data_IF_301049351831
#
_entry.id   IF_301049351831
#
_cell.length_a   1.000
_cell.length_b   1.000
_cell.length_c   1.000
_cell.angle_alpha   90.00
_cell.angle_beta   90.00
_cell.angle_gamma   90.00
#
_symmetry.space_group_name_H-M   'P 1'
#
loop_
_entity.id
_entity.type
_entity.pdbx_description
1 polymer ?
#
# COMPACT_ATOMS: atom_id res chain seq x y z
N UNK A 1 2.84 -20.05 1.23
CA UNK A 1 2.26 -18.35 1.31
C UNK A 1 1.02 -17.87 1.51
N UNK A 2 0.25 -18.94 1.89
CA UNK A 2 -1.16 -18.54 2.59
C UNK A 2 -0.69 -18.10 3.65
N UNK A 3 -0.13 -18.22 4.60
CA UNK A 3 0.00 -17.63 6.36
C UNK A 3 0.91 -16.41 5.98
N UNK A 4 1.41 -15.97 4.60
CA UNK A 4 1.98 -14.66 4.79
C UNK A 4 1.28 -13.85 4.84
N UNK A 5 0.16 -13.50 3.83
CA UNK A 5 -1.15 -12.65 3.55
C UNK A 5 -1.57 -12.30 5.18
N UNK A 6 -1.75 -12.82 6.00
CA UNK A 6 -2.31 -12.24 6.93
C UNK A 6 -1.34 -11.57 8.16
N UNK A 7 0.26 -11.33 7.41
CA UNK A 7 0.98 -10.72 8.26
C UNK A 7 1.35 -9.58 7.20
N UNK A 8 0.99 -9.39 5.88
CA UNK A 8 1.09 -8.54 5.01
C UNK A 8 0.03 -7.30 4.77
N UNK A 9 0.32 -6.41 4.65
CA UNK A 9 -0.28 -5.35 3.98
C UNK A 9 0.63 -4.74 2.38
N UNK A 10 -0.26 -4.85 1.57
CA UNK A 10 0.34 -4.56 -0.02
C UNK A 10 -0.20 -2.71 -0.05
N UNK A 11 0.73 -1.68 -0.97
CA UNK A 11 -0.02 -0.56 -0.95
C UNK A 11 0.71 -0.04 -2.14
N UNK A 12 0.08 -0.04 -3.26
CA UNK A 12 0.29 0.54 -4.29
C UNK A 12 0.07 1.93 -4.25
N UNK A 13 1.70 2.93 -5.08
CA UNK A 13 1.36 4.14 -5.30
C UNK A 13 1.12 4.61 -6.19
N UNK A 14 -0.21 5.28 -6.74
CA UNK A 14 -0.55 5.51 -8.18
C UNK A 14 0.05 7.18 -8.25
N UNK A 15 0.42 7.21 -9.80
CA UNK A 15 0.66 8.88 -9.59
C UNK A 15 -0.80 9.44 -10.50
N UNK A 16 -0.86 10.67 -10.58
CA UNK A 16 -2.58 11.04 -10.72
C UNK A 16 -2.53 11.32 -12.06
N UNK A 17 -1.81 11.05 -13.31
CA UNK A 17 -1.89 10.87 -14.33
C UNK A 17 -1.02 10.35 -14.83
N UNK A 18 -0.95 9.60 -16.29
CA UNK A 18 0.51 9.39 -16.94
C UNK A 18 1.17 10.27 -17.14
N UNK A 19 0.45 11.53 -17.55
CA UNK A 19 1.15 12.88 -17.43
C UNK A 19 2.52 13.06 -16.48
N UNK A 20 1.82 12.98 -15.31
CA UNK A 20 2.52 13.41 -13.92
C UNK A 20 3.40 12.28 -13.84
N UNK A 21 2.86 11.08 -14.30
CA UNK A 21 4.18 9.68 -14.14
C UNK A 21 5.64 10.48 -15.08
N UNK A 22 4.85 10.33 -16.82
CA UNK A 22 6.23 11.02 -17.26
C UNK A 22 6.86 12.01 -16.83
N UNK A 23 6.49 13.62 -16.21
CA UNK A 23 7.18 14.40 -15.79
C UNK A 23 8.46 13.80 -15.12
N UNK A 24 7.63 12.59 -14.00
CA UNK A 24 8.19 12.32 -12.63
C UNK A 24 9.63 11.61 -13.32
N UNK A 25 9.25 10.79 -14.39
CA UNK A 25 10.34 10.10 -14.91
C UNK A 25 11.36 10.50 -15.88
N UNK A 26 10.88 11.97 -16.20
CA UNK A 26 12.51 12.87 -16.63
C UNK A 26 12.84 13.61 -15.90
N UNK A 27 12.35 14.16 -15.03
CA UNK A 27 12.86 14.85 -14.06
C UNK A 27 13.77 13.75 -13.44
N UNK A 28 13.46 12.99 -13.21
CA UNK A 28 14.76 11.77 -12.23
C UNK A 28 15.97 11.61 -13.17
N UNK A 29 16.31 12.13 -14.06
CA UNK A 29 17.40 11.92 -14.79
C UNK A 29 17.58 12.18 -16.05
N UNK A 30 18.22 12.83 -16.59
CA UNK A 30 18.63 12.89 -18.30
C UNK A 30 18.47 11.49 -19.14
N UNK A 31 17.55 10.81 -18.76
CA UNK A 31 17.72 9.93 -19.53
C UNK A 31 16.83 10.08 -21.25
N UNK A 32 17.22 9.66 -21.89
CA UNK A 32 17.21 9.34 -23.37
C UNK A 32 15.71 8.87 -23.63
N UNK A 33 15.00 9.76 -24.47
CA UNK A 33 13.56 9.38 -24.36
C UNK A 33 12.75 8.19 -24.78
N UNK A 34 13.96 7.62 -25.19
CA UNK A 34 13.68 5.56 -25.71
C UNK A 34 13.70 5.33 -24.29
N UNK A 35 14.66 5.49 -23.22
CA UNK A 35 14.30 4.86 -21.68
C UNK A 35 13.07 5.17 -21.32
N UNK A 36 12.75 6.90 -20.96
CA UNK A 36 11.43 7.21 -20.70
C UNK A 36 10.35 6.52 -21.37
N UNK A 37 10.61 6.09 -22.52
CA UNK A 37 9.13 5.29 -22.71
C UNK A 37 9.14 4.33 -22.38
N UNK A 38 10.31 3.52 -22.65
CA UNK A 38 10.33 2.21 -22.04
C UNK A 38 9.83 1.79 -20.60
N UNK A 39 10.01 2.43 -19.58
CA UNK A 39 9.88 2.96 -18.04
C UNK A 39 8.18 3.26 -18.07
N UNK A 40 8.23 3.89 -19.28
CA UNK A 40 6.65 4.26 -19.16
C UNK A 40 5.42 3.06 -19.41
N UNK A 41 5.83 2.50 -20.44
CA UNK A 41 5.57 1.00 -20.45
C UNK A 41 5.39 0.00 -19.79
N UNK A 42 6.34 0.03 -18.83
CA UNK A 42 6.97 -1.06 -18.07
C UNK A 42 5.52 -0.71 -16.59
N UNK A 43 5.82 0.51 -16.40
CA UNK A 43 4.76 1.56 -15.03
C UNK A 43 3.35 0.91 -15.89
N UNK A 44 3.13 1.36 -16.69
CA UNK A 44 1.41 1.17 -17.56
C UNK A 44 0.96 -0.04 -16.81
N UNK A 45 1.83 -1.28 -17.85
CA UNK A 45 1.88 -3.04 -17.15
C UNK A 45 1.87 -2.85 -15.96
N UNK A 46 2.49 -2.16 -15.00
CA UNK A 46 2.43 -2.41 -13.36
C UNK A 46 1.19 -1.90 -12.63
N UNK A 47 0.88 -1.14 -13.34
CA UNK A 47 -0.61 -0.09 -12.68
C UNK A 47 -1.61 -1.20 -13.34
N UNK A 48 -2.10 -1.83 -14.24
CA UNK A 48 -3.23 -2.80 -14.63
C UNK A 48 -2.91 -3.99 -13.71
N UNK A 49 -2.28 -4.32 -12.67
CA UNK A 49 -2.24 -5.26 -12.02
C UNK A 49 -2.12 -5.01 -10.18
N UNK A 50 -2.59 -3.49 -10.33
CA UNK A 50 -2.46 -2.79 -8.97
C UNK A 50 -4.02 -3.39 -8.43
N UNK A 51 -4.68 -3.94 -9.20
CA UNK A 51 -6.02 -4.51 -8.56
C UNK A 51 -5.81 -5.64 -6.86
N UNK A 52 -4.09 -6.45 -7.65
CA UNK A 52 -3.86 -7.62 -6.31
C UNK A 52 -3.66 -6.53 -5.10
N UNK A 53 -3.15 -5.42 -5.16
CA UNK A 53 -3.11 -4.61 -3.60
C UNK A 53 -4.22 -4.83 -2.76
N UNK A 54 -3.64 -4.49 -1.36
CA UNK A 54 -4.69 -4.42 -0.62
C UNK A 54 -5.09 -3.35 -0.41
N UNK A 55 -4.31 -1.65 -0.38
CA UNK A 55 -5.03 -0.32 -1.16
C UNK A 55 -3.88 0.04 -2.01
N UNK A 56 -4.63 0.85 -2.57
CA UNK A 56 -4.83 1.88 -4.00
C UNK A 56 -4.23 3.09 -3.31
N UNK A 57 -3.23 4.32 -3.73
CA UNK A 57 -3.23 6.21 -3.24
C UNK A 57 -2.70 6.16 -4.23
N UNK A 58 -3.53 7.32 -4.46
CA UNK A 58 -3.17 8.55 -5.98
C UNK A 58 -2.40 9.50 -5.11
N UNK A 59 -1.06 9.46 -5.56
CA UNK A 59 -0.27 10.45 -4.82
C UNK A 59 0.23 11.95 -5.67
N UNK A 60 -0.90 12.38 -5.39
CA UNK A 60 -1.26 14.05 -5.53
C UNK A 60 -0.23 15.31 -5.00
N UNK A 61 -0.16 14.67 -3.93
CA UNK A 61 0.44 15.47 -2.52
C UNK A 61 1.61 14.40 -1.90
N UNK A 62 2.44 14.89 -1.25
CA UNK A 62 3.33 13.81 -0.65
C UNK A 62 3.51 13.65 0.68
N UNK A 63 2.77 14.47 1.68
CA UNK A 63 2.37 14.53 2.24
C UNK A 63 1.17 14.40 2.92
N UNK A 64 -0.09 14.48 2.12
CA UNK A 64 -0.86 13.95 2.41
C UNK A 64 -1.20 12.44 2.02
N UNK A 65 -0.46 11.77 0.86
CA UNK A 65 0.11 10.79 0.94
C UNK A 65 0.75 9.91 2.05
N UNK A 66 1.63 10.14 2.57
CA UNK A 66 2.34 9.56 3.84
C UNK A 66 1.65 9.89 4.97
N UNK A 67 0.56 10.64 4.82
CA UNK A 67 -0.71 10.59 6.08
C UNK A 67 -1.70 9.16 5.95
N UNK A 68 -1.78 9.11 4.75
CA UNK A 68 -3.10 8.03 4.39
C UNK A 68 -1.86 6.54 4.79
N UNK A 69 -0.59 6.93 4.04
CA UNK A 69 0.27 5.67 4.80
C UNK A 69 0.15 5.08 6.47
N UNK A 70 0.29 6.29 7.11
CA UNK A 70 0.54 6.24 8.25
C UNK A 70 -0.88 5.73 8.96
N UNK A 71 -2.17 6.40 8.30
CA UNK A 71 -3.89 5.91 8.77
C UNK A 71 -3.75 4.66 8.47
N UNK A 72 -3.49 4.00 7.38
CA UNK A 72 -3.57 2.83 7.19
C UNK A 72 -2.90 1.68 7.91
N UNK A 73 -1.53 1.78 8.07
CA UNK A 73 -0.50 1.19 9.24
C UNK A 73 -1.24 1.43 10.37
N UNK A 74 -1.58 2.57 10.76
CA UNK A 74 -2.56 2.37 12.37
C UNK A 74 -3.77 1.82 12.56
N UNK A 75 -4.45 1.41 11.28
CA UNK A 75 -6.06 0.79 10.95
C UNK A 75 -5.62 -0.68 11.63
N UNK A 76 -4.62 -0.92 10.16
CA UNK A 76 -3.62 -2.43 10.14
C UNK A 76 -3.74 -3.05 11.60
N UNK A 77 -2.69 -2.43 12.23
CA UNK A 77 -2.18 -2.75 13.61
C UNK A 77 -3.45 -3.11 14.35
N UNK A 78 -4.56 -2.57 14.42
CA UNK A 78 -5.84 -2.65 15.12
C UNK A 78 -6.79 -4.40 14.61
N UNK A 79 -6.24 -4.48 13.80
CA UNK A 79 -7.28 -5.70 13.37
C UNK A 79 -7.53 -6.85 14.26
N UNK A 80 -8.81 -7.23 14.53
CA UNK A 80 -8.38 -8.35 15.64
C UNK A 80 -7.85 -9.68 15.27
N UNK A 81 -7.55 -10.46 13.98
CA UNK A 81 -6.54 -11.53 13.49
C UNK A 81 -4.81 -10.79 14.07
N UNK A 82 -4.66 -9.83 14.13
CA UNK A 82 -3.29 -9.78 14.70
C UNK A 82 -3.07 -9.31 16.32
N UNK A 83 -4.23 -9.30 16.81
CA UNK A 83 -4.41 -9.60 18.53
C UNK A 83 -3.60 -10.97 18.85
N UNK A 84 -2.43 -11.08 19.18
CA UNK A 84 -2.52 -12.39 19.68
C UNK A 84 -2.59 -12.85 21.22
N UNK A 85 -3.22 -13.87 21.18
CA UNK A 85 -3.75 -14.28 22.56
C UNK A 85 -5.24 -13.62 23.44
N UNK A 86 -6.11 -13.32 22.23
CA UNK A 86 -6.99 -12.00 22.83
C UNK A 86 -7.84 -13.14 23.50
N UNK A 87 -7.83 -14.22 22.83
CA UNK A 87 -9.09 -15.07 23.16
C UNK A 87 -8.92 -15.09 25.25
N UNK A 88 -7.26 -15.53 25.32
CA UNK A 88 -6.92 -15.71 26.96
C UNK A 88 -6.92 -14.90 27.41
N UNK A 89 -6.50 -13.93 26.95
CA UNK A 89 -6.64 -12.20 27.65
C UNK A 89 -8.37 -11.91 27.76
N UNK A 90 -9.48 -12.46 26.79
CA UNK A 90 -10.52 -11.49 27.11
C UNK A 90 -11.26 -12.68 28.34
N UNK A 91 -10.88 -14.25 28.37
CA UNK A 91 -11.48 -14.82 29.32
C UNK A 91 -10.85 -15.02 30.51
N UNK A 92 -9.39 -14.14 30.98
CA UNK A 92 -9.04 -13.69 32.52
C UNK A 92 -9.48 -12.92 32.80
N UNK A 93 -9.57 -11.68 32.10
CA UNK A 93 -10.02 -10.28 32.19
C UNK A 93 -11.79 -10.47 32.34
N UNK A 94 -12.47 -11.02 31.40
CA UNK A 94 -13.59 -10.74 31.39
C UNK A 94 -14.43 -12.32 31.39
N UNK A 95 -14.30 -12.98 32.82
CA UNK A 95 -14.62 -14.26 32.77
C UNK A 95 -16.23 -14.31 32.73
N UNK A 96 -16.69 -14.95 31.86
CA UNK A 96 -18.16 -15.33 32.08
C UNK A 96 -19.07 -16.24 33.06
N UNK A 97 -19.73 -15.83 33.53
CA UNK A 97 -20.43 -16.41 34.76
C UNK A 97 -21.70 -17.23 33.81
N UNK A 98 -21.67 -18.67 34.17
CA UNK A 98 -22.87 -19.46 33.95
C UNK A 98 -24.11 -18.58 34.25
#
# INVERSE_FOLDING_TARGET
MEMMREHVVSIFIMPPSMEELRRRLCGRRADDAAVVEARLKGAAFEISHCEAYDYVIVNEDIEETADRISNILRAEQMKTCRQVGLRELLESRFPLED
#
